data_IF_384941051864
#
_entry.id   IF_384941051864
#
_cell.length_a   1.000
_cell.length_b   1.000
_cell.length_c   1.000
_cell.angle_alpha   90.00
_cell.angle_beta   90.00
_cell.angle_gamma   90.00
#
_symmetry.space_group_name_H-M   'P 1'
#
loop_
_entity.id
_entity.type
_entity.pdbx_description
1 polymer ?
#
# COMPACT_ATOMS: atom_id res chain seq x y z
N UNK A 1 31.23 16.59 14.66
CA UNK A 1 30.31 15.46 14.16
C UNK A 1 29.19 15.82 13.48
N UNK A 2 28.97 15.09 12.40
CA UNK A 2 28.06 15.16 11.31
C UNK A 2 26.80 14.46 12.44
N UNK A 3 25.66 15.61 12.35
CA UNK A 3 24.26 15.24 12.16
C UNK A 3 23.58 14.22 11.26
N UNK A 4 23.71 12.80 11.04
CA UNK A 4 23.01 11.92 10.93
C UNK A 4 21.73 12.22 10.48
N UNK A 5 21.44 13.02 9.74
CA UNK A 5 19.62 13.20 9.19
C UNK A 5 19.38 11.66 9.33
N UNK A 6 17.91 11.98 10.74
CA UNK A 6 17.83 10.54 11.09
C UNK A 6 16.25 10.41 9.66
N UNK A 7 16.75 10.37 8.66
CA UNK A 7 15.76 10.25 7.64
C UNK A 7 14.98 8.36 7.91
N UNK A 8 14.05 8.31 8.10
CA UNK A 8 13.46 6.78 8.30
C UNK A 8 13.84 6.11 6.53
N UNK A 9 14.25 4.96 7.00
CA UNK A 9 14.80 4.08 5.84
C UNK A 9 13.49 3.12 5.45
N UNK A 10 12.77 3.35 4.62
CA UNK A 10 12.07 3.10 3.56
C UNK A 10 12.17 1.93 3.15
N UNK A 11 13.12 1.35 3.02
CA UNK A 11 13.54 -0.07 2.03
C UNK A 11 13.80 -0.96 3.72
N UNK A 12 14.40 -0.46 4.90
CA UNK A 12 13.98 -1.18 6.15
C UNK A 12 12.63 -1.52 6.89
N UNK A 13 11.53 -0.29 6.43
CA UNK A 13 10.68 0.00 6.89
C UNK A 13 9.85 -1.02 5.95
N UNK A 14 9.88 -1.25 4.73
CA UNK A 14 9.18 -2.01 3.89
C UNK A 14 9.54 -3.32 3.98
N UNK A 15 11.23 -4.21 4.48
CA UNK A 15 11.43 -5.33 4.79
C UNK A 15 10.57 -5.72 6.08
N UNK A 16 10.30 -5.20 7.04
CA UNK A 16 10.06 -5.43 7.95
C UNK A 16 7.84 -5.50 8.32
N UNK A 17 7.71 -4.61 7.04
CA UNK A 17 5.87 -4.86 6.45
C UNK A 17 6.17 -6.27 5.61
N UNK A 18 7.25 -6.42 4.81
CA UNK A 18 6.92 -7.53 3.67
C UNK A 18 7.30 -9.15 5.02
N UNK A 19 7.99 -9.14 5.53
CA UNK A 19 7.76 -10.18 6.62
C UNK A 19 6.57 -10.48 7.51
N UNK A 20 5.83 -9.36 7.95
CA UNK A 20 5.10 -9.05 8.97
C UNK A 20 3.73 -9.57 7.86
N UNK A 21 3.58 -9.41 6.54
CA UNK A 21 2.74 -10.36 5.62
C UNK A 21 2.67 -11.20 5.35
N UNK A 22 4.16 -11.71 5.27
CA UNK A 22 4.15 -13.20 4.99
C UNK A 22 4.12 -14.10 6.42
N UNK A 23 4.29 -13.60 7.04
CA UNK A 23 4.40 -14.82 9.03
C UNK A 23 3.04 -14.44 9.23
N UNK A 24 1.78 -13.64 8.59
CA UNK A 24 0.74 -13.48 9.43
C UNK A 24 -0.08 -14.08 8.18
N UNK A 25 0.41 -13.91 6.83
CA UNK A 25 -0.53 -14.75 5.76
C UNK A 25 -1.59 -13.68 5.62
N UNK A 26 -0.95 -12.11 4.74
CA UNK A 26 -1.63 -11.17 4.69
C UNK A 26 -2.07 -11.34 2.95
N UNK A 27 -3.04 -11.64 2.32
CA UNK A 27 -3.29 -11.89 1.13
C UNK A 27 -4.07 -10.72 0.16
N UNK A 28 -4.95 -10.44 1.15
CA UNK A 28 -6.09 -8.85 0.76
C UNK A 28 -5.92 -7.76 1.81
N UNK A 29 -6.62 -6.71 1.38
CA UNK A 29 -7.11 -5.70 2.04
C UNK A 29 -9.11 -5.48 2.02
N UNK A 30 -9.09 -4.41 2.93
CA UNK A 30 -8.47 -4.29 3.94
C UNK A 30 -8.04 -5.81 4.38
N UNK A 31 -6.83 -4.92 5.69
CA UNK A 31 -5.59 -6.17 6.36
C UNK A 31 -7.01 -6.77 7.94
N UNK A 32 -6.95 -7.97 8.46
CA UNK A 32 -7.35 -8.01 9.57
C UNK A 32 -6.22 -7.53 10.59
N UNK A 33 -6.45 -6.20 11.19
CA UNK A 33 -5.14 -6.20 11.96
C UNK A 33 -5.27 -6.63 12.89
N UNK A 34 -6.58 -7.91 13.45
CA UNK A 34 -6.48 -8.50 14.91
C UNK A 34 -5.62 -9.70 14.81
N UNK A 35 -6.40 -10.08 13.46
CA UNK A 35 -5.42 -11.33 12.66
C UNK A 35 -3.89 -11.57 12.77
N UNK A 36 -3.56 -10.48 12.20
CA UNK A 36 -2.06 -9.68 12.33
C UNK A 36 -1.77 -10.00 13.65
N UNK A 37 -2.20 -9.11 14.70
CA UNK A 37 -1.56 -9.17 16.02
C UNK A 37 -1.60 -10.18 16.58
N UNK A 38 -2.65 -11.58 16.46
CA UNK A 38 -3.00 -12.92 16.89
C UNK A 38 -1.60 -13.59 16.59
N UNK A 39 -1.13 -13.65 15.36
CA UNK A 39 -0.04 -14.36 14.92
C UNK A 39 1.18 -13.81 14.95
N UNK A 40 1.18 -12.32 15.62
CA UNK A 40 2.41 -11.85 16.67
C UNK A 40 2.92 -12.36 17.88
N UNK A 41 2.00 -13.03 18.20
CA UNK A 41 1.60 -13.83 19.59
C UNK A 41 1.11 -13.09 20.44
N UNK A 42 0.20 -12.00 20.33
CA UNK A 42 -0.21 -10.83 21.13
C UNK A 42 -1.80 -11.55 21.89
N UNK A 43 -1.80 -11.16 22.43
CA UNK A 43 -3.69 -11.46 23.13
C UNK A 43 -4.15 -10.41 23.32
N UNK A 44 -5.59 -10.50 22.88
CA UNK A 44 -6.17 -8.88 22.67
C UNK A 44 -7.48 -8.71 23.44
N UNK A 45 -6.99 -7.63 24.49
CA UNK A 45 -8.86 -7.03 25.18
C UNK A 45 -9.08 -6.00 24.75
N UNK A 46 -10.05 -5.64 25.45
CA UNK A 46 -11.32 -4.69 24.92
C UNK A 46 -10.92 -3.80 26.34
N UNK A 47 -10.88 -2.43 25.95
CA UNK A 47 -10.70 -1.72 27.15
C UNK A 47 -12.53 -2.07 28.19
N UNK A 48 -13.05 -2.38 27.50
CA UNK A 48 -14.46 -2.51 28.20
C UNK A 48 -14.62 -3.55 28.64
N UNK A 49 -14.02 -4.64 28.63
CA UNK A 49 -13.53 -5.82 29.42
C UNK A 49 -12.64 -6.37 30.87
N UNK A 50 -11.70 -4.54 30.99
CA UNK A 50 -11.18 -4.72 31.83
C UNK A 50 -11.85 -3.98 33.16
N UNK A 51 -11.21 -4.45 34.34
CA UNK A 51 -11.94 -3.63 35.85
C UNK A 51 -11.58 -2.07 35.94
N UNK A 52 -12.09 -1.50 36.27
CA UNK A 52 -12.12 -0.12 36.36
C UNK A 52 -11.00 0.72 36.47
N UNK A 53 -10.23 0.07 37.38
CA UNK A 53 -8.59 0.62 37.89
C UNK A 53 -7.82 0.34 36.79
N UNK A 54 -8.12 -1.15 35.82
CA UNK A 54 -6.98 -1.38 34.75
C UNK A 54 -7.17 -0.30 33.87
N UNK A 55 -8.63 -0.55 33.17
CA UNK A 55 -8.93 0.50 32.07
C UNK A 55 -8.37 1.92 32.41
N UNK A 56 -8.61 2.57 33.73
CA UNK A 56 -8.19 3.94 33.82
C UNK A 56 -6.68 3.77 33.38
N UNK A 57 -5.86 3.34 34.19
CA UNK A 57 -4.80 2.72 33.94
C UNK A 57 -3.70 2.78 32.19
N UNK A 58 -5.56 1.87 31.74
CA UNK A 58 -4.37 2.24 30.03
C UNK A 58 -4.97 3.39 29.39
N UNK A 59 -6.41 3.79 29.68
CA UNK A 59 -6.55 4.93 29.34
C UNK A 59 -5.51 5.92 29.43
N UNK A 60 -4.90 6.58 30.61
CA UNK A 60 -3.51 7.13 30.82
C UNK A 60 -2.55 6.96 30.03
N UNK A 61 -2.69 5.72 29.59
CA UNK A 61 -1.05 5.06 28.74
C UNK A 61 -1.77 5.86 27.25
N UNK A 62 -2.61 5.42 26.75
CA UNK A 62 -3.25 5.94 25.49
C UNK A 62 -4.65 5.88 25.34
N UNK A 63 -5.14 6.87 24.96
CA UNK A 63 -7.14 6.62 24.97
C UNK A 63 -7.45 5.88 24.29
N UNK A 64 -6.81 5.36 22.90
CA UNK A 64 -6.92 4.53 21.70
C UNK A 64 -6.79 3.00 21.67
N UNK A 65 -5.47 2.58 21.97
CA UNK A 65 -4.47 1.35 22.19
C UNK A 65 -3.29 1.51 23.26
N UNK A 66 -2.95 0.50 23.59
CA UNK A 66 -1.70 0.23 24.28
C UNK A 66 -1.24 -1.41 24.27
N UNK A 67 -0.01 -1.67 23.90
CA UNK A 67 0.56 -2.84 24.44
C UNK A 67 1.65 -2.98 25.34
N UNK A 68 0.80 -3.85 26.55
CA UNK A 68 1.63 -3.59 27.96
C UNK A 68 1.92 -5.32 28.32
N UNK A 69 2.82 -5.51 27.65
CA UNK A 69 4.03 -6.92 28.00
C UNK A 69 3.30 -7.96 26.37
N UNK A 70 2.36 -8.53 26.72
CA UNK A 70 2.13 -9.69 25.72
C UNK A 70 0.84 -9.41 25.32
N UNK A 71 0.05 -8.60 26.00
CA UNK A 71 -1.01 -7.93 25.55
C UNK A 71 -1.51 -6.58 24.87
N UNK A 72 -1.86 -6.81 23.94
CA UNK A 72 -2.84 -5.15 23.15
C UNK A 72 -4.11 -4.90 23.42
N UNK A 73 -4.38 -3.97 24.03
CA UNK A 73 -5.56 -3.25 24.82
C UNK A 73 -6.10 -2.09 23.90
N UNK A 74 -7.48 -2.48 23.99
CA UNK A 74 -7.57 -1.42 22.93
C UNK A 74 -9.39 -0.99 23.31
N UNK A 75 -9.72 0.80 22.68
CA UNK A 75 -11.08 1.35 22.91
C UNK A 75 -11.62 0.85 22.05
N UNK A 76 -12.59 0.07 22.30
CA UNK A 76 -13.33 -0.91 21.26
C UNK A 76 -14.89 0.16 21.11
N UNK A 77 -14.70 1.61 21.74
CA UNK A 77 -15.60 2.19 21.26
C UNK A 77 -15.37 3.48 20.28
N UNK A 78 -14.21 3.42 19.93
CA UNK A 78 -13.79 3.92 18.32
C UNK A 78 -14.28 3.24 17.33
N UNK A 79 -14.53 4.28 16.33
CA UNK A 79 -14.48 4.18 14.84
C UNK A 79 -13.52 2.41 14.68
N UNK A 80 -13.98 1.79 13.33
CA UNK A 80 -12.87 1.12 12.82
C UNK A 80 -12.08 1.48 12.68
N UNK A 81 -11.62 2.54 11.52
CA UNK A 81 -10.72 2.94 10.91
C UNK A 81 -10.02 2.85 11.98
N UNK A 82 -10.37 3.98 12.76
CA UNK A 82 -9.24 4.47 14.34
C UNK A 82 -8.85 3.87 14.85
N UNK A 83 -9.66 2.21 15.31
CA UNK A 83 -9.02 1.42 16.17
C UNK A 83 -8.04 0.35 14.95
N UNK A 84 -8.29 0.20 13.51
CA UNK A 84 -7.64 -0.29 12.92
C UNK A 84 -5.58 0.20 12.92
N UNK A 85 -5.96 1.95 12.51
CA UNK A 85 -4.91 2.61 12.57
C UNK A 85 -3.77 2.87 14.10
N UNK A 86 -4.84 3.00 14.96
CA UNK A 86 -4.06 2.75 16.14
C UNK A 86 -3.51 0.96 16.66
N UNK A 87 -3.99 -0.08 16.59
CA UNK A 87 -3.66 -1.24 16.34
C UNK A 87 -2.64 -1.29 15.76
N UNK A 88 -2.14 -1.20 14.60
CA UNK A 88 -1.15 -1.19 14.09
C UNK A 88 -0.05 0.02 14.55
N UNK A 89 -0.32 0.92 14.98
CA UNK A 89 0.71 1.87 15.55
C UNK A 89 1.71 1.18 17.05
N UNK A 90 0.94 0.70 17.94
CA UNK A 90 1.51 0.07 18.76
C UNK A 90 2.57 -1.11 18.62
N UNK A 91 1.91 -1.92 17.37
CA UNK A 91 3.02 -2.84 16.37
C UNK A 91 3.81 -1.86 16.04
N UNK A 92 3.88 -0.56 15.24
CA UNK A 92 4.93 0.23 14.80
C UNK A 92 5.91 0.47 15.98
N UNK A 93 5.45 0.58 17.05
CA UNK A 93 6.53 1.05 18.31
C UNK A 93 6.98 -0.37 18.71
N UNK A 94 6.48 -1.74 18.65
CA UNK A 94 7.19 -2.88 18.94
C UNK A 94 8.20 -3.10 17.84
N UNK A 95 7.74 -3.18 16.41
CA UNK A 95 8.58 -3.86 15.38
C UNK A 95 9.79 -3.06 14.90
N UNK A 96 9.75 -1.63 15.09
CA UNK A 96 10.56 -0.64 15.02
C UNK A 96 11.20 -0.32 16.12
N UNK A 97 10.91 -0.99 17.40
CA UNK A 97 11.60 -0.93 18.63
C UNK A 97 11.83 1.33 18.74
N UNK A 98 10.92 1.72 18.68
CA UNK A 98 10.99 2.95 18.65
C UNK A 98 9.79 3.74 19.64
N UNK A 99 10.03 4.65 20.69
CA UNK A 99 9.50 5.63 20.91
C UNK A 99 8.66 6.42 20.44
N UNK A 100 9.36 6.45 19.34
CA UNK A 100 8.97 7.73 17.87
C UNK A 100 7.51 7.72 18.05
N UNK A 101 6.52 8.48 18.21
CA UNK A 101 5.27 8.74 17.90
C UNK A 101 4.87 8.75 16.26
N UNK A 102 5.60 9.57 15.01
CA UNK A 102 5.64 9.97 13.92
C UNK A 102 6.39 8.68 12.91
N UNK A 103 7.20 7.75 13.45
CA UNK A 103 7.58 6.85 13.38
C UNK A 103 6.73 5.49 13.28
N UNK A 104 6.37 5.30 14.06
CA UNK A 104 4.77 4.35 14.68
C UNK A 104 3.64 4.91 13.50
N UNK A 105 3.63 6.26 13.52
CA UNK A 105 2.21 6.75 12.71
C UNK A 105 3.04 5.96 11.28
N UNK A 106 3.92 6.36 11.03
CA UNK A 106 4.22 6.32 9.26
C UNK A 106 4.26 4.67 9.05
N UNK A 107 4.76 3.79 10.25
CA UNK A 107 4.64 2.55 10.21
C UNK A 107 2.92 1.95 9.82
N UNK A 108 2.45 2.50 10.53
CA UNK A 108 0.49 2.06 10.81
C UNK A 108 0.19 2.94 9.12
N UNK A 109 0.84 3.64 8.49
CA UNK A 109 0.26 3.97 7.13
C UNK A 109 0.65 3.23 5.91
N UNK A 110 1.89 2.82 6.28
CA UNK A 110 2.98 2.17 5.50
C UNK A 110 2.46 0.52 5.32
N UNK A 111 2.10 0.43 6.25
CA UNK A 111 1.29 -1.04 6.57
C UNK A 111 -0.16 -1.32 6.03
N UNK A 112 -0.93 -0.42 6.74
CA UNK A 112 -2.25 -0.41 6.24
C UNK A 112 -2.71 -0.08 5.10
N UNK A 113 -1.72 0.82 3.92
CA UNK A 113 -1.89 1.00 2.53
C UNK A 113 -0.35 1.48 2.27
N UNK A 114 0.39 -0.27 2.15
CA UNK A 114 1.82 0.61 1.38
C UNK A 114 1.48 0.89 0.18
N UNK A 115 2.50 1.88 -0.42
CA UNK A 115 2.22 3.30 -1.62
C UNK A 115 2.44 2.08 -2.96
N UNK A 116 3.19 0.90 -3.24
CA UNK A 116 3.20 0.21 -4.37
C UNK A 116 1.70 -0.37 -4.38
N UNK A 117 1.00 -0.97 -3.01
CA UNK A 117 -0.13 -1.17 -3.32
C UNK A 117 -1.76 -0.37 -3.26
N UNK A 118 -1.23 0.90 -3.27
CA UNK A 118 -2.25 1.76 -3.61
C UNK A 118 -2.42 2.09 -5.07
N UNK A 119 -0.68 2.19 -5.74
CA UNK A 119 -0.42 2.26 -7.12
C UNK A 119 -1.11 0.92 -7.71
N UNK A 120 -0.72 -0.11 -7.73
CA UNK A 120 -1.19 -1.64 -7.96
C UNK A 120 -3.13 -1.44 -8.04
N UNK A 121 -3.24 -1.28 -7.18
CA UNK A 121 -4.82 -1.10 -7.09
C UNK A 121 -5.69 0.37 -7.97
N UNK A 122 -4.98 0.93 -8.69
CA UNK A 122 -5.26 2.25 -9.33
C UNK A 122 -5.66 3.27 -8.71
N UNK A 123 -5.97 3.37 -7.19
CA UNK A 123 -6.19 4.50 -6.55
C UNK A 123 -6.15 5.83 -6.97
N UNK A 124 -6.78 6.70 -7.39
CA UNK A 124 -6.99 8.01 -7.66
C UNK A 124 -7.04 8.90 -6.34
N UNK A 125 -7.76 8.92 -5.59
CA UNK A 125 -8.49 9.97 -5.41
C UNK A 125 -8.50 8.84 -3.36
N UNK A 126 -8.69 9.79 -2.34
CA UNK A 126 -8.80 9.50 -0.82
C UNK A 126 -9.81 8.41 -0.47
N UNK A 127 -11.18 8.32 -1.20
CA UNK A 127 -12.07 7.70 -1.00
C UNK A 127 -11.94 6.39 -1.54
N UNK A 128 -11.26 5.65 -2.67
CA UNK A 128 -10.93 5.03 -3.25
C UNK A 128 -9.64 4.54 -2.57
N UNK A 129 -9.19 5.05 -1.56
CA UNK A 129 -8.24 4.50 -0.84
C UNK A 129 -8.49 3.80 0.44
N UNK A 130 -9.78 4.89 1.24
CA UNK A 130 -10.87 4.59 2.14
C UNK A 130 -11.32 3.68 1.53
N UNK A 131 -12.07 3.28 0.81
CA UNK A 131 -12.70 1.95 0.18
C UNK A 131 -11.74 0.64 0.61
N UNK A 132 -10.25 1.02 -0.49
CA UNK A 132 -9.62 -0.39 -0.73
C UNK A 132 -9.39 -0.68 0.46
N UNK A 133 -8.60 0.22 1.40
CA UNK A 133 -7.98 -0.38 2.55
C UNK A 133 -8.24 -0.15 4.07
N UNK A 134 -9.35 0.45 3.77
CA UNK A 134 -10.41 0.47 5.21
C UNK A 134 -9.70 1.97 6.15
N UNK A 135 -8.85 2.57 5.33
CA UNK A 135 -8.21 3.68 6.43
C UNK A 135 -9.90 4.73 6.60
N UNK A 136 -9.32 5.61 7.45
CA UNK A 136 -10.46 7.11 7.74
C UNK A 136 -9.95 8.06 6.74
N UNK A 137 -10.79 8.62 6.23
CA UNK A 137 -10.84 9.55 5.19
C UNK A 137 -9.01 10.74 5.53
N UNK A 138 -9.16 10.97 6.73
CA UNK A 138 -8.42 11.61 6.85
C UNK A 138 -6.41 11.12 6.77
N UNK A 139 -7.04 9.61 7.12
CA UNK A 139 -5.43 8.95 7.02
C UNK A 139 -5.19 8.97 5.56
N UNK A 140 -6.59 8.66 4.94
CA UNK A 140 -6.43 8.14 3.43
C UNK A 140 -6.21 9.16 2.72
N UNK A 141 -6.32 10.62 3.12
CA UNK A 141 -5.54 12.19 2.18
C UNK A 141 -4.36 11.71 2.93
N UNK A 142 -3.44 11.50 3.48
CA UNK A 142 -2.03 11.52 3.91
C UNK A 142 -1.04 10.45 3.47
N UNK A 143 -2.08 9.21 3.18
CA UNK A 143 -1.77 8.13 2.56
C UNK A 143 -1.90 8.76 1.14
N UNK A 144 -2.77 9.31 0.13
CA UNK A 144 -2.65 9.94 -0.96
C UNK A 144 -1.44 10.64 -1.52
N UNK A 145 -0.89 12.06 -0.22
CA UNK A 145 -0.11 12.62 -0.32
C UNK A 145 1.32 11.68 -0.73
N UNK A 146 1.85 10.92 0.41
CA UNK A 146 3.18 10.19 0.89
C UNK A 146 2.90 9.00 -0.73
N UNK A 147 2.04 9.02 -1.45
CA UNK A 147 1.75 7.85 -2.85
C UNK A 147 2.17 8.74 -3.69
N UNK A 148 1.91 10.11 -3.73
CA UNK A 148 2.14 10.99 -4.95
C UNK A 148 3.75 11.44 -4.67
N UNK A 149 4.13 11.23 -3.59
CA UNK A 149 5.86 11.83 -3.71
C UNK A 149 6.45 10.44 -3.60
N UNK A 150 6.16 9.39 -3.38
CA UNK A 150 6.51 8.19 -4.04
C UNK A 150 6.51 7.80 -5.36
N UNK A 151 5.41 8.07 -5.93
CA UNK A 151 5.37 7.93 -7.55
C UNK A 151 6.57 8.63 -8.01
N UNK A 152 5.94 10.00 -7.75
CA UNK A 152 7.41 11.41 -8.08
C UNK A 152 8.56 10.79 -7.97
N UNK A 153 9.11 10.14 -6.47
CA UNK A 153 10.05 10.02 -6.24
C UNK A 153 11.09 8.87 -7.44
N UNK A 154 9.63 7.69 -7.49
CA UNK A 154 10.15 6.40 -9.29
C UNK A 154 10.30 7.33 -10.11
N UNK A 155 9.40 7.89 -10.64
CA UNK A 155 9.26 8.62 -12.04
C UNK A 155 10.84 9.55 -12.31
N UNK A 156 11.43 10.05 -11.05
CA UNK A 156 12.75 10.51 -11.01
C UNK A 156 13.99 10.00 -11.00
N UNK A 157 13.94 8.66 -10.71
CA UNK A 157 14.94 7.99 -10.14
C UNK A 157 15.07 7.15 -11.71
N UNK A 158 16.64 6.34 -12.43
CA UNK A 158 16.89 5.60 -13.24
C UNK A 158 17.60 4.47 -12.47
N UNK A 159 16.80 3.35 -12.23
CA UNK A 159 15.75 3.09 -13.67
C UNK A 159 14.71 3.38 -12.49
N UNK A 160 13.27 3.50 -13.21
CA UNK A 160 12.19 4.52 -12.55
C UNK A 160 11.16 3.06 -11.70
N UNK A 161 12.11 2.79 -10.75
CA UNK A 161 11.52 1.24 -10.41
C UNK A 161 11.37 1.33 -8.88
N UNK A 162 10.12 1.30 -8.65
CA UNK A 162 9.76 0.75 -6.83
C UNK A 162 11.33 0.03 -6.17
N UNK A 163 11.71 0.07 -4.79
CA UNK A 163 12.07 -0.68 -4.59
C UNK A 163 12.32 -2.26 -4.50
N UNK A 164 12.97 -2.94 -4.22
CA UNK A 164 13.28 -4.64 -4.71
C UNK A 164 12.02 -5.03 -3.37
N UNK A 165 11.91 -4.67 -1.90
CA UNK A 165 11.05 -5.23 -1.12
C UNK A 165 9.93 -4.74 -1.78
N UNK A 166 9.45 -3.75 -2.20
CA UNK A 166 7.74 -3.24 -2.54
C UNK A 166 7.45 -4.27 -4.13
N UNK A 167 8.85 -4.67 -4.59
CA UNK A 167 8.55 -5.67 -5.78
C UNK A 167 7.40 -6.65 -5.43
N UNK A 168 8.24 -6.98 -4.54
CA UNK A 168 8.28 -8.47 -3.30
C UNK A 168 6.74 -8.42 -3.34
N UNK A 169 6.76 -7.30 -2.25
CA UNK A 169 5.15 -7.10 -1.23
C UNK A 169 3.83 -7.51 -2.72
N UNK A 170 4.66 -6.73 -3.64
CA UNK A 170 3.34 -6.78 -4.79
C UNK A 170 2.94 -7.62 -5.75
N UNK A 171 4.29 -8.98 -5.70
CA UNK A 171 3.95 -10.01 -6.08
C UNK A 171 3.26 -10.94 -5.44
N UNK A 172 3.11 -10.90 -4.03
CA UNK A 172 2.39 -11.63 -3.40
C UNK A 172 0.75 -11.68 -3.35
N UNK A 173 0.03 -10.18 -3.78
CA UNK A 173 -1.09 -10.03 -4.14
C UNK A 173 -1.20 -10.50 -5.66
N UNK A 174 -0.39 -11.34 -6.51
CA UNK A 174 -0.79 -11.11 -7.93
C UNK A 174 -1.10 -12.44 -8.01
N UNK A 175 -2.87 -12.41 -8.51
CA UNK A 175 -3.57 -13.74 -8.78
C UNK A 175 -2.27 -14.51 -9.24
N UNK A 176 -2.47 -15.98 -8.51
CA UNK A 176 -1.94 -17.39 -9.64
C UNK A 176 -2.46 -17.20 -11.10
N UNK A 177 -1.65 -17.51 -11.98
CA UNK A 177 -1.87 -16.72 -13.54
C UNK A 177 -3.30 -18.22 -13.94
N UNK A 178 -4.68 -17.80 -13.91
CA UNK A 178 -5.31 -18.92 -14.52
C UNK A 178 -4.79 -19.30 -15.71
N UNK A 179 -5.12 -20.34 -15.83
CA UNK A 179 -4.73 -21.19 -17.08
C UNK A 179 -5.25 -20.91 -18.19
N UNK A 180 -4.67 -20.33 -19.70
CA UNK A 180 -5.15 -19.46 -20.02
C UNK A 180 -6.37 -20.55 -20.97
N UNK A 181 -7.78 -20.17 -21.10
CA UNK A 181 -8.76 -21.24 -21.21
C UNK A 181 -8.50 -20.53 -23.03
N UNK A 182 -8.35 -22.69 -23.81
CA UNK A 182 -8.28 -22.67 -25.10
C UNK A 182 -9.29 -21.58 -26.22
N UNK A 183 -8.83 -20.79 -26.52
CA UNK A 183 -9.12 -19.59 -27.56
C UNK A 183 -9.03 -20.67 -29.02
N UNK A 184 -10.33 -20.80 -29.52
CA UNK A 184 -10.60 -21.18 -30.69
C UNK A 184 -9.08 -20.35 -31.82
N UNK A 185 -8.89 -21.39 -32.84
CA UNK A 185 -7.46 -20.97 -33.46
C UNK A 185 -8.62 -19.72 -34.52
N UNK A 186 -7.73 -18.81 -34.89
CA UNK A 186 -8.56 -17.40 -35.91
C UNK A 186 -7.18 -17.69 -36.79
N UNK A 187 -7.53 -18.04 -38.33
CA UNK A 187 -6.90 -18.11 -39.25
C UNK A 187 -5.97 -16.77 -39.30
N UNK A 188 -4.52 -16.64 -39.08
CA UNK A 188 -3.88 -15.62 -39.82
C UNK A 188 -4.24 -15.13 -41.40
N UNK A 189 -4.41 -14.01 -41.49
CA UNK A 189 -4.18 -13.14 -42.62
C UNK A 189 -2.79 -13.08 -43.12
N UNK A 190 -2.40 -13.22 -44.38
CA UNK A 190 -1.00 -12.48 -44.91
C UNK A 190 -0.83 -11.58 -44.94
N UNK A 191 0.63 -11.55 -44.19
CA UNK A 191 1.56 -10.50 -43.86
C UNK A 191 1.61 -9.54 -44.27
N UNK A 192 1.37 -8.41 -45.03
CA UNK A 192 1.65 -7.10 -45.44
C UNK A 192 2.81 -7.00 -45.03
N UNK A 193 3.97 -6.06 -45.50
CA UNK A 193 4.92 -5.35 -45.31
C UNK A 193 4.23 -4.13 -44.95
N UNK A 194 4.59 -3.60 -43.46
CA UNK A 194 4.01 -2.49 -43.27
C UNK A 194 5.30 -1.08 -42.84
N UNK A 195 5.07 -0.66 -43.24
CA UNK A 195 6.10 0.94 -43.39
C UNK A 195 6.29 1.00 -41.67
N UNK A 196 7.82 1.46 -41.76
CA UNK A 196 8.33 1.86 -40.69
C UNK A 196 7.26 3.00 -39.61
N UNK A 197 6.95 3.71 -39.84
CA UNK A 197 5.43 4.39 -38.81
C UNK A 197 4.53 3.66 -38.66
N UNK A 198 3.91 2.71 -39.61
CA UNK A 198 3.18 2.01 -39.33
C UNK A 198 3.35 0.83 -38.07
N UNK A 199 4.27 0.17 -38.24
CA UNK A 199 4.89 -0.71 -37.26
C UNK A 199 4.69 0.20 -35.69
N UNK A 200 5.72 1.32 -36.04
CA UNK A 200 5.80 2.30 -34.99
C UNK A 200 4.07 2.45 -34.06
N UNK A 201 3.59 2.94 -34.92
CA UNK A 201 1.74 3.31 -34.44
C UNK A 201 1.24 1.69 -33.91
N UNK A 202 1.49 0.57 -34.50
CA UNK A 202 1.03 -0.90 -34.33
C UNK A 202 1.48 -0.98 -32.98
N UNK A 203 3.03 -1.12 -32.31
CA UNK A 203 3.94 -0.73 -31.27
C UNK A 203 3.51 0.11 -29.86
N UNK A 204 2.91 1.39 -30.34
CA UNK A 204 2.39 2.49 -29.23
C UNK A 204 1.27 1.69 -28.70
N UNK A 205 0.35 1.50 -30.29
CA UNK A 205 -0.88 1.12 -29.60
C UNK A 205 -0.83 -0.33 -29.03
N UNK A 206 -0.70 -1.26 -29.20
CA UNK A 206 -0.24 -2.48 -28.46
C UNK A 206 0.05 -2.26 -27.13
N UNK A 207 1.37 -1.10 -26.70
CA UNK A 207 1.56 -0.56 -25.28
C UNK A 207 0.44 -0.02 -24.99
N UNK A 208 -0.07 1.26 -25.65
CA UNK A 208 -1.35 1.20 -24.96
C UNK A 208 -2.81 0.63 -24.30
N UNK A 209 -2.79 -0.33 -25.43
CA UNK A 209 -3.77 -1.70 -25.20
C UNK A 209 -3.29 -2.22 -23.65
N UNK A 210 -1.88 -2.77 -23.75
CA UNK A 210 -1.08 -3.53 -22.66
C UNK A 210 -1.59 -2.22 -21.51
N UNK A 211 -1.22 -0.82 -21.59
CA UNK A 211 -1.36 -0.51 -20.73
C UNK A 211 -2.47 -0.07 -20.09
N UNK A 212 -4.12 -0.47 -20.99
CA UNK A 212 -5.03 -0.29 -20.87
C UNK A 212 -5.71 -1.74 -20.00
N UNK A 213 -5.18 -2.84 -19.97
CA UNK A 213 -5.20 -4.05 -19.86
C UNK A 213 -4.85 -4.18 -18.36
N UNK A 214 -3.71 -3.17 -18.48
CA UNK A 214 -2.98 -3.54 -16.36
C UNK A 214 -3.60 -2.33 -15.75
N UNK A 215 -3.74 -1.05 -15.69
CA UNK A 215 -4.05 -0.18 -15.03
C UNK A 215 -5.57 0.71 -15.53
N UNK A 216 -6.37 -0.15 -16.88
CA UNK A 216 -8.03 0.70 -16.69
C UNK A 216 -7.62 1.39 -17.88
N UNK A 217 -9.21 2.06 -18.65
CA UNK A 217 -8.95 3.12 -19.55
C UNK A 217 -9.00 4.48 -19.02
N UNK A 218 -8.91 4.85 -18.13
CA UNK A 218 -8.86 6.12 -17.01
C UNK A 218 -7.11 6.60 -17.14
N UNK A 219 -6.16 5.47 -16.68
CA UNK A 219 -4.88 5.81 -16.77
C UNK A 219 -4.23 6.12 -17.57
N UNK A 220 -4.69 5.32 -19.20
CA UNK A 220 -4.39 5.61 -20.15
C UNK A 220 -4.74 7.08 -21.09
N UNK A 221 -5.91 7.39 -20.43
CA UNK A 221 -6.66 9.05 -20.86
C UNK A 221 -5.56 9.74 -20.86
N UNK A 222 -5.00 9.48 -18.67
CA UNK A 222 -4.14 10.47 -18.40
C UNK A 222 -2.71 10.70 -18.77
N UNK A 223 -1.83 9.17 -19.06
CA UNK A 223 -0.89 9.06 -20.06
C UNK A 223 -1.05 10.03 -21.35
N UNK A 224 -2.37 10.05 -22.40
CA UNK A 224 -2.43 10.69 -23.57
C UNK A 224 -2.39 12.44 -23.43
N UNK A 225 -3.09 12.58 -22.18
CA UNK A 225 -3.18 14.11 -21.95
C UNK A 225 -2.21 15.00 -21.28
N UNK A 226 -1.06 13.96 -20.45
CA UNK A 226 0.13 14.47 -20.21
C UNK A 226 1.15 14.92 -21.44
N UNK A 227 0.93 13.71 -22.53
CA UNK A 227 1.64 14.02 -23.59
C UNK A 227 1.20 14.63 -24.47
N UNK A 228 -0.03 15.52 -24.70
CA UNK A 228 -0.88 16.17 -25.53
C UNK A 228 -0.09 17.37 -25.00
N UNK A 229 -0.22 17.82 -23.81
CA UNK A 229 -0.02 18.86 -23.13
C UNK A 229 1.56 19.02 -22.79
N UNK A 230 2.27 18.12 -22.86
CA UNK A 230 3.65 18.06 -23.07
C UNK A 230 4.39 18.62 -24.47
N UNK A 231 3.76 17.80 -25.69
CA UNK A 231 3.96 18.06 -26.83
C UNK A 231 3.41 19.11 -27.69
N UNK A 232 2.66 20.26 -27.26
CA UNK A 232 2.34 21.23 -27.70
C UNK A 232 2.91 22.62 -26.74
N UNK A 233 3.65 22.97 -26.40
CA UNK A 233 4.64 24.06 -25.91
C UNK A 233 5.09 25.05 -27.49
N UNK A 234 4.51 26.20 -28.08
CA UNK A 234 4.85 26.73 -29.39
C UNK A 234 6.32 26.86 -29.54
#
# INVERSE_FOLDING_TARGET
>A
MMTRSNKMDFEQLYEIIFRIYTDCNVTEFPIDCFEVVRRCGYRIKRYSELTPKKKEACMRLSPDACIVKDTLYYQDQNIPERTRFSVMHELGHVFLQTPVEETADTFSSHILAPRIMIHKNGCQNAEQIHETFGLSYTASNRALSDYRQWFTGISRRSPRTPLAVEQKLESMFRPLPEEPASRPSRRRPAKKRLTKRQREMDERAAFFQEQRLIYGEDYVFHMLEEQWLCGNAP
#
